data_IF_174619767811
#
_entry.id   IF_174619767811
#
_cell.length_a   1.000
_cell.length_b   1.000
_cell.length_c   1.000
_cell.angle_alpha   90.00
_cell.angle_beta   90.00
_cell.angle_gamma   90.00
#
_symmetry.space_group_name_H-M   'P 1'
#
loop_
_entity.id
_entity.type
_entity.pdbx_description
1 polymer ?
#
# COMPACT_ATOMS: atom_id res chain seq x y z
N UNK A 1 36.44 -15.66 -0.46
CA UNK A 1 34.77 -15.76 -0.48
C UNK A 1 34.30 -14.19 -1.31
N UNK A 2 33.99 -14.21 -2.28
CA UNK A 2 33.95 -12.25 -2.97
C UNK A 2 32.07 -12.66 -2.41
N UNK A 3 31.69 -11.90 -1.46
CA UNK A 3 30.21 -10.99 -1.21
C UNK A 3 29.37 -10.36 -2.53
N UNK A 4 28.36 -10.65 -2.74
CA UNK A 4 28.04 -10.18 -4.01
C UNK A 4 27.33 -9.38 -3.46
N UNK A 5 27.06 -7.90 -4.13
CA UNK A 5 26.54 -6.78 -3.59
C UNK A 5 25.10 -7.07 -2.98
N UNK A 6 24.46 -7.69 -3.76
CA UNK A 6 23.19 -8.14 -2.68
C UNK A 6 22.81 -8.76 -1.37
N UNK A 7 24.28 -9.41 -1.60
CA UNK A 7 24.58 -10.07 0.10
C UNK A 7 24.81 -8.62 1.14
N UNK A 8 25.93 -7.59 0.97
CA UNK A 8 26.10 -6.54 1.19
C UNK A 8 25.05 -5.43 1.51
N UNK A 9 24.30 -5.54 0.96
CA UNK A 9 23.15 -4.89 1.20
C UNK A 9 22.28 -5.47 1.96
N UNK A 10 22.00 -6.97 2.16
CA UNK A 10 21.39 -7.43 3.10
C UNK A 10 22.02 -7.62 4.33
N UNK A 11 23.61 -7.75 4.70
CA UNK A 11 24.47 -7.34 5.78
C UNK A 11 24.01 -5.82 6.25
N UNK A 12 24.00 -4.82 5.27
CA UNK A 12 23.85 -3.65 6.00
C UNK A 12 22.35 -3.39 6.65
N UNK A 13 21.53 -4.05 5.74
CA UNK A 13 20.11 -4.10 5.99
C UNK A 13 20.11 -4.50 7.92
N UNK A 14 20.75 -5.33 7.98
CA UNK A 14 20.89 -6.72 8.90
C UNK A 14 21.21 -5.60 10.34
N UNK A 15 22.41 -4.52 10.04
CA UNK A 15 22.99 -3.67 11.23
C UNK A 15 22.17 -2.58 11.20
N UNK A 16 21.58 -1.75 10.50
CA UNK A 16 20.55 -1.39 10.78
C UNK A 16 19.14 -1.49 11.23
N UNK A 17 19.05 -3.24 11.36
CA UNK A 17 17.87 -3.28 11.43
C UNK A 17 18.06 -3.85 13.16
N UNK A 18 19.33 -4.14 13.85
CA UNK A 18 19.38 -4.56 14.83
C UNK A 18 19.77 -3.37 15.84
N UNK A 19 20.18 -1.95 15.08
CA UNK A 19 20.24 -0.62 16.33
C UNK A 19 18.24 -0.42 16.30
N UNK A 20 17.17 -1.03 15.35
CA UNK A 20 15.98 -0.17 16.14
C UNK A 20 15.48 -1.64 16.48
N UNK A 21 15.76 -2.73 16.73
CA UNK A 21 14.83 -3.97 17.39
C UNK A 21 14.95 -3.21 18.90
N UNK A 22 13.43 -3.81 19.66
CA UNK A 22 12.89 -3.75 20.73
C UNK A 22 12.73 -4.94 21.15
N UNK A 23 13.89 -5.74 21.57
CA UNK A 23 14.26 -6.44 22.41
C UNK A 23 12.58 -7.34 23.16
N UNK A 24 11.74 -6.50 23.47
CA UNK A 24 10.69 -6.76 24.13
C UNK A 24 9.32 -6.99 23.58
N UNK A 25 9.97 -8.48 23.13
CA UNK A 25 8.68 -9.50 22.37
C UNK A 25 7.67 -9.14 23.72
N UNK A 26 6.72 -8.53 23.96
CA UNK A 26 5.86 -8.40 25.10
C UNK A 26 4.32 -8.15 24.34
N UNK A 27 3.23 -8.96 24.46
CA UNK A 27 2.47 -8.96 24.10
C UNK A 27 1.64 -8.57 23.11
N UNK A 28 1.83 -9.04 21.46
CA UNK A 28 0.85 -8.83 20.57
C UNK A 28 -0.49 -8.20 21.06
N UNK A 29 -1.22 -6.80 20.85
CA UNK A 29 -2.56 -6.92 21.29
C UNK A 29 -3.44 -7.76 20.33
N UNK A 30 -4.51 -8.58 20.89
CA UNK A 30 -5.33 -9.44 20.52
C UNK A 30 -5.82 -9.15 19.23
N UNK A 31 -6.33 -8.01 19.08
CA UNK A 31 -7.43 -7.37 18.43
C UNK A 31 -6.67 -7.35 16.96
N UNK A 32 -7.07 -8.24 15.89
CA UNK A 32 -6.01 -7.73 14.86
C UNK A 32 -6.79 -6.38 14.08
N UNK A 33 -6.03 -6.01 13.00
CA UNK A 33 -6.42 -4.65 12.23
C UNK A 33 -6.65 -5.54 11.68
N UNK A 34 -8.30 -5.33 11.01
CA UNK A 34 -8.77 -5.78 9.44
C UNK A 34 -9.42 -4.72 9.02
N UNK A 35 -9.71 -4.75 7.77
CA UNK A 35 -10.42 -3.50 7.12
C UNK A 35 -9.11 -3.04 6.36
N UNK A 36 -7.95 -3.73 5.93
CA UNK A 36 -7.03 -3.04 5.16
C UNK A 36 -7.13 -3.33 3.71
N UNK A 37 -7.49 -2.83 2.74
CA UNK A 37 -7.63 -3.04 1.36
C UNK A 37 -7.17 -2.67 0.44
N UNK A 38 -6.12 -3.05 -0.59
CA UNK A 38 -5.41 -2.50 -1.63
C UNK A 38 -5.86 -2.91 -3.00
N UNK A 39 -5.92 -1.75 -4.21
CA UNK A 39 -6.34 -2.48 -5.20
C UNK A 39 -5.04 -1.69 -6.24
N UNK A 40 -4.41 -2.20 -7.08
CA UNK A 40 -3.79 -1.08 -7.99
C UNK A 40 -4.31 -1.61 -9.17
N UNK A 41 -4.82 -0.19 -10.23
CA UNK A 41 -4.73 -0.38 -11.94
C UNK A 41 -3.02 0.14 -12.29
N UNK A 42 -3.44 -0.48 -14.00
CA UNK A 42 -2.50 0.27 -15.00
C UNK A 42 -2.32 1.73 -14.45
N UNK A 43 -2.99 2.63 -14.35
CA UNK A 43 -3.31 3.83 -14.25
C UNK A 43 -2.33 4.65 -12.53
N UNK A 44 -3.19 3.82 -11.57
CA UNK A 44 -2.95 4.24 -9.94
C UNK A 44 -2.81 3.06 -9.14
N UNK A 45 -2.78 3.27 -7.78
CA UNK A 45 -3.77 2.68 -6.79
C UNK A 45 -4.11 2.84 -6.04
N UNK A 46 -4.88 2.03 -4.83
CA UNK A 46 -5.77 2.52 -3.84
C UNK A 46 -5.47 1.94 -2.79
N UNK A 47 -5.86 2.48 -1.86
CA UNK A 47 -6.02 1.64 -0.11
C UNK A 47 -7.52 2.04 0.44
N UNK A 48 -7.54 1.58 1.32
CA UNK A 48 -8.70 2.03 2.20
C UNK A 48 -8.38 1.34 3.73
N UNK A 49 -8.56 2.04 5.01
CA UNK A 49 -8.20 1.33 5.96
C UNK A 49 -8.77 2.58 6.75
N UNK A 50 -10.49 1.61 7.52
CA UNK A 50 -11.32 2.14 8.13
C UNK A 50 -11.75 3.70 7.11
N UNK A 51 -11.46 4.75 8.01
CA UNK A 51 -12.47 5.76 7.30
C UNK A 51 -10.91 6.70 6.43
N UNK A 52 -10.01 6.00 6.46
CA UNK A 52 -8.91 6.73 6.05
C UNK A 52 -8.77 5.97 4.64
N UNK A 53 -8.08 6.66 3.28
CA UNK A 53 -7.76 5.86 2.15
C UNK A 53 -6.38 6.74 2.00
N UNK A 54 -5.81 6.06 0.36
CA UNK A 54 -4.94 7.00 -0.03
C UNK A 54 -5.59 7.25 -1.78
N UNK A 55 -4.87 7.40 -2.51
CA UNK A 55 -4.69 7.48 -3.81
C UNK A 55 -3.31 7.57 -4.55
N UNK A 56 -3.03 7.28 -5.72
CA UNK A 56 -1.42 7.39 -6.10
C UNK A 56 -1.70 7.02 -7.46
N UNK A 57 -1.27 8.48 -8.46
CA UNK A 57 -1.11 8.22 -10.01
C UNK A 57 -0.12 7.70 -9.92
N UNK A 58 0.80 6.84 -10.53
CA UNK A 58 1.62 6.30 -11.47
C UNK A 58 2.56 7.23 -11.70
N UNK A 59 1.72 7.56 -12.65
CA UNK A 59 3.09 8.66 -13.82
C UNK A 59 3.07 10.00 -13.54
N UNK A 60 2.25 10.74 -11.87
CA UNK A 60 2.56 11.65 -11.69
C UNK A 60 3.48 11.65 -9.94
N UNK A 61 3.03 10.68 -9.42
CA UNK A 61 4.01 10.25 -7.85
C UNK A 61 5.07 9.38 -8.06
N UNK A 62 4.87 8.22 -9.41
CA UNK A 62 5.99 6.89 -9.26
C UNK A 62 6.34 6.78 -10.53
N UNK A 63 6.88 7.60 -11.59
CA UNK A 63 6.84 7.09 -12.82
C UNK A 63 7.18 5.45 -13.54
N UNK A 64 7.89 5.12 -12.63
CA UNK A 64 8.36 3.78 -12.91
C UNK A 64 7.54 2.89 -12.71
N UNK A 65 6.68 3.00 -11.95
CA UNK A 65 5.62 2.04 -11.46
C UNK A 65 4.35 1.88 -12.66
N UNK A 66 4.58 2.59 -13.54
CA UNK A 66 3.68 2.36 -14.54
C UNK A 66 3.80 1.01 -15.54
N UNK A 67 5.74 1.32 -15.53
CA UNK A 67 5.65 0.12 -16.54
C UNK A 67 5.88 -1.28 -15.94
N UNK A 68 5.84 -1.60 -14.26
CA UNK A 68 5.18 -2.61 -14.04
C UNK A 68 4.81 -3.72 -14.11
N UNK A 69 4.33 -4.89 -13.98
CA UNK A 69 4.18 -6.00 -14.35
C UNK A 69 2.89 -5.63 -12.84
N UNK A 70 1.29 -5.92 -13.10
CA UNK A 70 0.25 -6.02 -12.14
C UNK A 70 0.24 -6.45 -10.79
N UNK A 71 1.15 -7.67 -10.84
CA UNK A 71 1.42 -8.30 -9.41
C UNK A 71 2.48 -7.53 -8.52
N UNK A 72 3.63 -6.50 -9.64
CA UNK A 72 4.84 -5.63 -8.66
C UNK A 72 3.81 -4.46 -8.38
N UNK A 73 2.75 -3.78 -9.29
CA UNK A 73 1.66 -2.66 -8.58
C UNK A 73 1.22 -3.05 -7.54
N UNK A 74 0.32 -4.32 -7.51
CA UNK A 74 0.30 -4.64 -6.05
C UNK A 74 0.98 -4.37 -4.84
N UNK A 75 2.09 -5.62 -4.80
CA UNK A 75 2.90 -5.09 -4.02
C UNK A 75 3.23 -4.07 -3.65
N UNK A 76 3.55 -3.25 -4.66
CA UNK A 76 4.16 -1.39 -4.43
C UNK A 76 2.81 -0.61 -3.57
N UNK A 77 1.62 -1.41 -3.96
CA UNK A 77 0.30 -0.98 -3.54
C UNK A 77 0.17 -1.06 -1.86
N UNK A 78 0.28 -2.04 -1.82
CA UNK A 78 0.47 -2.86 -0.23
C UNK A 78 1.58 -2.38 0.96
N UNK A 79 2.95 -2.17 -0.25
CA UNK A 79 4.47 -1.19 0.76
C UNK A 79 3.56 0.21 0.74
N UNK A 80 3.12 0.58 0.24
CA UNK A 80 2.37 2.26 0.53
C UNK A 80 1.58 2.43 1.26
N UNK A 81 0.16 1.22 1.74
CA UNK A 81 -0.22 1.15 2.53
C UNK A 81 0.52 1.30 3.91
N UNK A 82 1.13 -0.02 3.91
CA UNK A 82 2.33 -0.09 5.10
C UNK A 82 3.17 1.30 5.12
N UNK A 83 3.55 2.45 4.51
CA UNK A 83 4.24 3.41 4.76
C UNK A 83 2.93 4.22 5.01
N UNK A 84 1.95 4.34 4.31
CA UNK A 84 0.94 5.32 5.22
C UNK A 84 0.37 5.19 6.97
N UNK A 85 0.43 3.25 7.03
CA UNK A 85 -0.11 3.20 8.15
C UNK A 85 0.26 2.41 9.57
N UNK A 86 2.09 1.84 9.20
CA UNK A 86 2.62 0.99 9.99
C UNK A 86 2.53 1.81 11.95
N UNK A 87 1.98 3.08 11.65
CA UNK A 87 2.21 3.46 12.91
C UNK A 87 0.81 3.16 13.64
N UNK A 88 -0.36 2.98 12.79
CA UNK A 88 -1.34 2.38 13.35
C UNK A 88 -1.69 1.05 13.63
N UNK A 89 -0.40 0.40 13.01
CA UNK A 89 -0.68 -1.09 13.15
C UNK A 89 0.55 -1.52 14.39
N UNK A 90 0.67 0.11 15.26
CA UNK A 90 1.95 -1.03 16.13
C UNK A 90 1.85 -1.96 16.86
N UNK A 91 2.34 -3.22 17.01
CA UNK A 91 1.97 -4.14 18.41
C UNK A 91 0.81 -4.99 17.53
N UNK A 92 0.32 -5.13 16.40
CA UNK A 92 -0.82 -5.75 16.47
C UNK A 92 -0.54 -6.31 14.86
N UNK A 93 -1.46 -7.52 15.03
CA UNK A 93 -1.46 -8.40 13.36
C UNK A 93 -2.43 -7.50 12.53
N UNK A 94 -1.98 -7.69 11.21
CA UNK A 94 -2.63 -6.41 10.44
C UNK A 94 -3.26 -7.84 8.86
N UNK A 95 -4.40 -7.86 8.85
CA UNK A 95 -5.13 -8.52 7.84
C UNK A 95 -5.11 -7.34 6.71
N UNK A 96 -4.66 -7.93 5.27
CA UNK A 96 -4.47 -7.03 4.03
C UNK A 96 -5.00 -7.77 2.95
N UNK A 97 -6.21 -7.30 2.64
CA UNK A 97 -7.10 -7.79 1.45
C UNK A 97 -6.65 -7.51 0.22
N UNK A 98 -6.32 -8.30 -0.97
CA UNK A 98 -5.29 -7.85 -2.30
C UNK A 98 -6.57 -8.80 -3.28
N UNK A 99 -6.50 -8.69 -4.03
CA UNK A 99 -7.11 -9.39 -5.33
C UNK A 99 -6.39 -10.02 -6.25
N UNK A 100 -5.49 -9.96 -5.81
CA UNK A 100 -3.98 -10.75 -6.82
C UNK A 100 -3.15 -11.91 -5.86
N UNK A 101 -3.78 -13.13 -6.07
CA UNK A 101 -3.24 -13.92 -5.25
C UNK A 101 -1.20 -14.25 -5.58
N UNK A 102 -0.93 -13.50 -6.11
CA UNK A 102 0.52 -13.89 -6.37
C UNK A 102 1.23 -12.91 -5.83
N UNK A 103 0.30 -11.66 -5.42
CA UNK A 103 0.77 -10.61 -4.52
C UNK A 103 0.92 -11.60 -2.66
N UNK A 104 -0.53 -11.80 -2.85
CA UNK A 104 -0.73 -12.60 -1.64
C UNK A 104 0.40 -13.59 -0.78
N UNK A 105 0.39 -14.62 -2.19
CA UNK A 105 1.47 -15.68 -1.80
C UNK A 105 2.76 -15.07 -1.57
N UNK A 106 3.23 -13.88 -2.71
CA UNK A 106 4.48 -13.16 -2.40
C UNK A 106 5.15 -12.32 -0.97
N UNK A 107 4.29 -11.97 -0.44
CA UNK A 107 3.89 -11.08 0.92
C UNK A 107 3.68 -12.57 1.96
N UNK A 108 3.01 -13.03 2.01
CA UNK A 108 3.21 -14.40 3.20
C UNK A 108 4.23 -15.08 3.23
N UNK A 109 5.11 -15.29 2.06
CA UNK A 109 6.14 -16.17 1.97
C UNK A 109 7.45 -14.90 2.13
N UNK A 110 7.30 -13.88 2.41
CA UNK A 110 8.45 -13.07 2.09
C UNK A 110 9.13 -13.13 1.42
N UNK A 111 8.92 -13.22 0.28
CA UNK A 111 9.89 -14.09 -0.71
C UNK A 111 9.23 -13.21 -2.09
N UNK A 112 10.37 -13.71 -3.15
CA UNK A 112 10.04 -13.25 -4.81
C UNK A 112 11.56 -13.84 -5.23
N UNK A 113 11.07 -14.14 -6.82
CA UNK A 113 12.61 -14.11 -7.30
C UNK A 113 12.56 -13.08 -8.30
N UNK A 114 11.34 -11.95 -8.41
CA UNK A 114 11.58 -10.84 -8.82
C UNK A 114 12.22 -9.55 -8.23
N UNK A 115 13.55 -9.49 -8.50
CA UNK A 115 14.56 -8.30 -7.80
C UNK A 115 13.31 -7.48 -7.21
N UNK A 116 12.78 -6.43 -8.27
CA UNK A 116 11.90 -4.85 -7.69
C UNK A 116 11.13 -5.69 -6.64
N UNK A 117 10.12 -6.83 -7.08
CA UNK A 117 9.12 -6.85 -5.50
C UNK A 117 9.71 -6.97 -4.79
N UNK A 118 10.92 -8.32 -4.86
CA UNK A 118 11.56 -8.48 -3.17
C UNK A 118 11.84 -6.86 -2.61
N UNK A 119 12.40 -5.92 -3.57
CA UNK A 119 12.75 -4.56 -3.26
C UNK A 119 11.85 -3.87 -2.54
N UNK A 120 10.22 -4.11 -2.47
CA UNK A 120 9.28 -3.68 -2.19
C UNK A 120 8.58 -4.63 -0.68
N UNK A 121 9.11 -6.01 -0.54
CA UNK A 121 8.78 -6.94 0.04
C UNK A 121 10.22 -6.51 1.08
N UNK A 122 10.91 -5.48 1.14
CA UNK A 122 12.07 -5.51 2.26
C UNK A 122 11.89 -4.84 2.99
N UNK A 123 11.24 -3.28 1.89
CA UNK A 123 10.94 -2.23 2.54
C UNK A 123 9.45 -2.60 3.48
N UNK A 124 9.02 -3.51 2.91
CA UNK A 124 7.17 -4.03 3.88
C UNK A 124 7.73 -4.59 4.92
N UNK A 125 9.05 -6.05 5.09
CA UNK A 125 9.48 -6.30 6.10
C UNK A 125 10.10 -5.35 7.24
N UNK A 126 11.02 -3.87 6.50
CA UNK A 126 11.52 -2.93 7.82
C UNK A 126 10.75 -2.10 8.18
N UNK A 127 9.08 -2.30 7.47
CA UNK A 127 8.48 -1.28 8.24
C UNK A 127 7.30 -2.63 9.19
N UNK A 128 7.79 -3.46 8.86
CA UNK A 128 6.42 -4.59 9.94
C UNK A 128 7.68 -4.78 11.09
N UNK A 129 9.02 -4.73 10.86
CA UNK A 129 9.70 -4.84 12.42
C UNK A 129 10.13 -2.95 12.84
N UNK A 130 9.87 -2.43 12.60
CA UNK A 130 10.23 -0.76 13.00
C UNK A 130 9.09 -0.71 13.90
N UNK A 131 8.37 -1.14 13.31
CA UNK A 131 6.65 -0.54 13.66
C UNK A 131 6.18 -2.16 14.53
N UNK A 132 6.94 -2.86 14.82
CA UNK A 132 6.50 -4.33 15.60
C UNK A 132 4.95 -4.76 14.90
N UNK A 133 4.45 -4.65 13.83
CA UNK A 133 3.74 -5.12 13.32
C UNK A 133 3.49 -6.46 12.78
N UNK A 134 2.98 -7.50 12.50
CA UNK A 134 2.83 -8.59 11.66
C UNK A 134 1.89 -8.67 10.58
N UNK A 135 2.46 -8.38 9.57
CA UNK A 135 1.37 -8.27 8.11
C UNK A 135 1.07 -10.19 7.68
N UNK A 136 0.13 -10.21 7.25
CA UNK A 136 -0.77 -11.08 6.65
C UNK A 136 -1.50 -10.31 5.38
N UNK A 137 -1.40 -11.47 4.45
CA UNK A 137 -2.13 -10.90 3.14
C UNK A 137 -3.05 -11.67 2.93
N UNK A 138 -4.32 -11.34 2.62
CA UNK A 138 -5.63 -12.26 2.47
C UNK A 138 -6.17 -11.85 0.90
N UNK A 139 -6.18 -13.13 0.09
CA UNK A 139 -6.93 -12.56 -1.37
C UNK A 139 -8.56 -12.95 -1.00
N UNK A 140 -8.99 -11.75 -1.74
CA UNK A 140 -10.62 -11.54 -1.52
C UNK A 140 -10.67 -12.16 -3.49
N UNK A 141 -11.56 -12.25 -3.55
CA UNK A 141 -11.51 -12.56 -4.93
C UNK A 141 -12.88 -11.08 -5.57
N UNK A 142 -12.54 -10.36 -6.73
CA UNK A 142 -12.80 -9.04 -6.80
C UNK A 142 -14.21 -8.38 -6.19
N UNK A 143 -14.99 -9.24 -6.73
CA UNK A 143 -16.35 -8.67 -5.88
C UNK A 143 -16.07 -8.04 -4.62
N UNK A 144 -15.23 -8.15 -3.49
CA UNK A 144 -15.34 -7.91 -2.47
C UNK A 144 -14.36 -7.03 -2.01
N UNK A 145 -13.65 -6.34 -3.05
CA UNK A 145 -12.92 -5.37 -3.24
C UNK A 145 -13.10 -4.06 -3.64
N UNK A 146 -14.56 -3.59 -3.78
CA UNK A 146 -15.21 -2.67 -4.23
C UNK A 146 -14.98 -0.99 -4.28
N UNK A 147 -14.54 -1.22 -2.90
CA UNK A 147 -13.81 0.56 -2.09
C UNK A 147 -12.51 0.47 -2.74
N UNK A 148 -11.58 -0.75 -2.80
CA UNK A 148 -10.37 -0.56 -3.40
C UNK A 148 -10.40 -0.09 -4.65
N UNK A 149 -10.52 -0.76 -5.26
CA UNK A 149 -11.04 -0.86 -6.80
C UNK A 149 -11.35 0.78 -7.20
N UNK A 150 -12.23 0.99 -6.37
CA UNK A 150 -12.71 2.43 -6.84
C UNK A 150 -12.13 3.31 -6.42
N UNK A 151 -11.57 3.89 -5.53
CA UNK A 151 -10.19 4.07 -5.01
C UNK A 151 -8.75 4.35 -5.84
N UNK A 152 -8.33 3.25 -6.21
CA UNK A 152 -7.70 2.93 -7.52
C UNK A 152 -7.42 3.13 -8.72
N UNK A 153 -9.43 3.57 -8.68
CA UNK A 153 -9.35 4.17 -10.16
C UNK A 153 -10.05 5.36 -9.93
N UNK A 154 -9.94 6.61 -9.14
CA UNK A 154 -10.76 8.19 -8.76
C UNK A 154 -10.66 8.67 -9.92
N UNK A 155 -9.92 8.00 -11.51
CA UNK A 155 -9.55 8.95 -12.99
C UNK A 155 -10.77 8.41 -13.71
N UNK A 156 -11.80 7.81 -13.07
CA UNK A 156 -12.80 6.76 -13.63
C UNK A 156 -14.08 7.51 -13.23
N UNK A 157 -14.69 8.59 -13.92
CA UNK A 157 -15.31 9.50 -13.44
C UNK A 157 -16.75 8.70 -12.61
N UNK A 158 -17.41 7.19 -13.29
CA UNK A 158 -17.61 6.73 -12.64
C UNK A 158 -17.83 5.83 -10.94
N UNK A 159 -16.59 5.29 -10.99
CA UNK A 159 -15.95 5.23 -9.87
C UNK A 159 -15.52 6.29 -8.74
N UNK A 160 -14.86 7.44 -9.34
CA UNK A 160 -15.01 8.39 -8.56
C UNK A 160 -16.39 9.05 -8.02
N UNK A 161 -18.04 8.96 -8.32
CA UNK A 161 -18.43 8.83 -8.03
C UNK A 161 -19.36 8.17 -7.39
N UNK A 162 -19.31 6.85 -7.83
CA UNK A 162 -19.36 5.92 -6.12
C UNK A 162 -18.42 5.89 -4.84
N UNK A 163 -17.28 6.04 -5.44
CA UNK A 163 -16.29 6.76 -3.88
C UNK A 163 -16.57 7.82 -3.04
N UNK A 164 -17.19 8.83 -3.61
CA UNK A 164 -17.52 10.28 -3.21
C UNK A 164 -18.86 10.27 -2.39
N UNK A 165 -19.61 9.30 -3.35
CA UNK A 165 -21.06 8.67 -2.57
C UNK A 165 -21.12 8.02 -1.07
N UNK A 166 -20.18 6.69 -1.38
CA UNK A 166 -20.44 6.02 -0.24
C UNK A 166 -19.42 6.04 0.98
N UNK A 167 -18.31 6.95 1.14
CA UNK A 167 -17.46 7.04 1.84
C UNK A 167 -16.88 8.04 1.97
N UNK A 168 -17.42 9.30 1.42
CA UNK A 168 -16.51 10.80 1.87
C UNK A 168 -17.53 11.56 2.15
N UNK A 169 -17.42 12.38 3.84
CA UNK A 169 -18.57 13.24 4.26
C UNK A 169 -18.93 14.37 3.31
N UNK A 170 -19.99 14.72 3.38
CA UNK A 170 -21.15 15.59 2.98
C UNK A 170 -21.44 16.92 3.93
N UNK A 171 -20.60 18.18 3.62
CA UNK A 171 -19.85 18.74 2.30
C UNK A 171 -18.16 17.96 2.61
N UNK A 172 -17.74 17.76 1.79
CA UNK A 172 -16.61 17.27 0.94
C UNK A 172 -15.56 18.84 0.75
N UNK A 173 -14.67 18.82 1.76
CA UNK A 173 -13.67 20.17 1.43
C UNK A 173 -12.20 19.47 0.82
N UNK A 174 -11.68 20.68 0.64
CA UNK A 174 -10.50 20.38 -0.46
C UNK A 174 -9.46 19.54 0.53
N UNK A 175 -9.26 20.24 1.82
CA UNK A 175 -8.04 19.30 2.68
C UNK A 175 -8.35 18.23 3.15
N UNK A 176 -9.91 17.61 3.39
CA UNK A 176 -9.76 16.04 3.08
C UNK A 176 -8.43 15.78 1.78
N UNK A 177 -9.19 15.57 0.74
CA UNK A 177 -8.78 15.13 -0.14
C UNK A 177 -6.74 15.00 -0.36
N UNK A 178 -6.30 15.98 -0.41
CA UNK A 178 -5.06 16.35 -0.48
C UNK A 178 -4.20 15.62 0.96
N UNK A 179 -5.02 15.13 1.97
CA UNK A 179 -4.01 14.47 2.79
C UNK A 179 -4.30 12.58 2.46
N UNK A 180 -4.88 12.18 1.56
CA UNK A 180 -5.17 11.27 0.92
C UNK A 180 -4.36 10.72 -0.50
N UNK A 181 -3.68 12.25 -1.20
CA UNK A 181 -3.03 11.96 -2.41
C UNK A 181 -2.13 13.14 -2.32
N UNK A 182 -1.07 13.05 -3.17
CA UNK A 182 -0.19 14.19 -3.56
C UNK A 182 -0.89 15.50 -4.24
N UNK A 183 -0.47 16.43 -3.94
CA UNK A 183 -1.00 17.65 -5.00
C UNK A 183 -0.79 17.34 -6.98
N UNK A 184 -0.11 16.67 -7.19
CA UNK A 184 0.27 16.27 -8.44
C UNK A 184 -0.42 15.07 -8.79
N UNK A 185 -1.17 14.10 -8.40
CA UNK A 185 -2.19 13.71 -8.08
C UNK A 185 -3.83 14.09 -7.66
N UNK A 186 -3.95 14.97 -6.84
CA UNK A 186 -4.91 16.05 -7.29
C UNK A 186 -5.16 16.74 -8.57
N UNK A 187 -4.10 17.52 -8.82
CA UNK A 187 -4.24 18.19 -9.99
C UNK A 187 -4.47 17.41 -10.98
N UNK A 188 -3.66 16.37 -10.91
CA UNK A 188 -4.01 15.10 -12.51
C UNK A 188 -5.83 14.44 -12.36
N UNK A 189 -6.49 14.49 -10.84
CA UNK A 189 -7.66 14.06 -11.17
C UNK A 189 -8.85 15.43 -11.29
N UNK A 190 -8.34 16.48 -10.50
CA UNK A 190 -8.94 17.86 -11.62
C UNK A 190 -9.44 17.94 -12.60
N UNK A 191 -7.82 17.76 -13.41
CA UNK A 191 -8.01 17.70 -14.62
C UNK A 191 -8.52 16.63 -15.66
N UNK A 192 -8.66 15.56 -14.83
CA UNK A 192 -9.61 14.80 -15.62
C UNK A 192 -11.18 14.36 -15.21
N UNK A 193 -11.43 15.37 -14.31
CA UNK A 193 -12.72 14.85 -13.96
C UNK A 193 -13.56 16.82 -14.47
N UNK A 194 -12.91 17.41 -14.36
CA UNK A 194 -13.35 18.71 -14.81
C UNK A 194 -12.86 19.45 -16.14
N UNK A 195 -11.79 18.67 -16.58
CA UNK A 195 -11.73 18.88 -18.13
C UNK A 195 -10.91 20.50 -18.27
N UNK A 196 -10.70 21.00 -16.66
CA UNK A 196 -10.59 22.38 -16.84
C UNK A 196 -8.79 22.42 -15.94
N UNK A 197 -7.80 23.44 -16.54
CA UNK A 197 -6.70 23.58 -15.46
C UNK A 197 -6.87 24.81 -14.78
#
# INVERSE_FOLDING_TARGET
MRLCGDILHDIHWWYNFMSTLNWKSFLRNTDPVTSVYTDACKTGAGGVFGTDWFYVNWKEDFPFAQTLHINEQEAFAVALAAKRWAKCWQNKRVYIYCDNSSTVGCINKSTSKNKLLMSFLRKLFWMSATNNFHLVAIHLPGKQNDMADAVSRLHELKLCQFFLKECLPTPLFVHHLVSHMSCRSLRFLLFRLTGTL
#
